data_IF_939017335527
#
_entry.id   IF_939017335527
#
_cell.length_a   1.000
_cell.length_b   1.000
_cell.length_c   1.000
_cell.angle_alpha   90.00
_cell.angle_beta   90.00
_cell.angle_gamma   90.00
#
_symmetry.space_group_name_H-M   'P 1'
#
loop_
_entity.id
_entity.type
_entity.pdbx_description
1 polymer ?
#
# COMPACT_ATOMS: atom_id res chain seq x y z
N UNK A 1 -23.70 1.28 -42.85
CA UNK A 1 -23.28 2.44 -42.04
C UNK A 1 -23.56 2.97 -40.28
N UNK A 2 -24.08 2.28 -40.17
CA UNK A 2 -24.38 2.59 -38.50
C UNK A 2 -23.18 1.50 -37.52
N UNK A 3 -23.60 0.29 -37.79
CA UNK A 3 -22.14 -0.64 -37.44
C UNK A 3 -21.00 -0.38 -37.68
N UNK A 4 -20.79 0.13 -38.64
CA UNK A 4 -19.14 0.69 -39.00
C UNK A 4 -19.04 2.10 -38.06
N UNK A 5 -19.82 2.76 -37.56
CA UNK A 5 -19.33 4.15 -36.98
C UNK A 5 -19.75 3.55 -35.62
N UNK A 6 -20.59 2.53 -34.98
CA UNK A 6 -20.60 1.98 -33.58
C UNK A 6 -18.69 1.60 -33.19
N UNK A 7 -18.13 0.61 -34.72
CA UNK A 7 -16.69 -0.14 -34.75
C UNK A 7 -15.81 0.98 -34.44
N UNK A 8 -16.19 1.65 -35.48
CA UNK A 8 -15.10 3.11 -35.61
C UNK A 8 -15.24 4.01 -34.01
N UNK A 9 -16.28 4.00 -33.35
CA UNK A 9 -16.37 4.44 -31.82
C UNK A 9 -15.69 3.78 -30.90
N UNK A 10 -15.99 2.19 -30.96
CA UNK A 10 -15.11 1.63 -30.01
C UNK A 10 -13.81 1.33 -30.09
N UNK A 11 -13.04 1.62 -31.23
CA UNK A 11 -11.39 1.70 -31.73
C UNK A 11 -11.46 2.82 -31.10
N UNK A 12 -11.94 4.30 -31.24
CA UNK A 12 -11.12 5.40 -30.64
C UNK A 12 -11.78 5.69 -28.79
N UNK A 13 -12.50 4.77 -28.36
CA UNK A 13 -12.83 4.32 -27.02
C UNK A 13 -11.61 3.89 -26.42
N UNK A 14 -11.43 2.44 -27.37
CA UNK A 14 -10.30 2.02 -26.67
C UNK A 14 -8.53 2.33 -26.62
N UNK A 15 -8.33 2.64 -28.00
CA UNK A 15 -7.10 3.79 -27.85
C UNK A 15 -7.10 4.90 -26.61
N UNK A 16 -8.36 5.51 -26.57
CA UNK A 16 -8.57 6.45 -25.35
C UNK A 16 -8.17 6.38 -23.73
N UNK A 17 -8.57 4.93 -23.97
CA UNK A 17 -8.67 3.98 -23.24
C UNK A 17 -7.03 3.66 -22.64
N UNK A 18 -6.08 2.83 -23.63
CA UNK A 18 -4.48 2.95 -23.05
C UNK A 18 -4.30 4.17 -22.87
N UNK A 19 -4.69 5.05 -23.49
CA UNK A 19 -3.39 6.43 -23.17
C UNK A 19 -3.77 6.89 -22.07
N UNK A 20 -5.06 7.18 -21.48
CA UNK A 20 -5.40 7.44 -19.90
C UNK A 20 -4.60 6.04 -19.13
N UNK A 21 -5.05 5.40 -19.16
CA UNK A 21 -4.19 4.64 -18.23
C UNK A 21 -2.03 4.60 -18.31
N UNK A 22 -1.74 4.68 -19.28
CA UNK A 22 -0.40 4.87 -19.75
C UNK A 22 -0.12 6.14 -18.47
N UNK A 23 -1.01 7.52 -18.92
CA UNK A 23 -0.63 8.56 -18.07
C UNK A 23 -0.39 8.35 -16.67
N UNK A 24 -1.67 7.47 -16.48
CA UNK A 24 -1.59 7.08 -14.76
C UNK A 24 -0.86 6.10 -13.92
N UNK A 25 -0.54 5.37 -15.16
CA UNK A 25 1.20 4.47 -14.66
C UNK A 25 2.08 5.41 -14.36
N UNK A 26 1.98 6.60 -15.52
CA UNK A 26 3.33 7.09 -15.40
C UNK A 26 3.68 8.37 -14.21
N UNK A 27 2.51 8.75 -13.67
CA UNK A 27 2.11 9.51 -12.62
C UNK A 27 2.03 9.07 -11.70
N UNK A 28 2.07 7.59 -11.59
CA UNK A 28 2.51 6.46 -10.21
C UNK A 28 3.71 6.39 -10.09
N UNK A 29 4.30 6.39 -11.35
CA UNK A 29 5.76 6.05 -11.53
C UNK A 29 6.84 6.92 -10.68
N UNK A 30 6.62 8.40 -10.92
CA UNK A 30 6.79 9.47 -10.44
C UNK A 30 6.68 9.90 -9.19
N UNK A 31 5.91 9.41 -8.41
CA UNK A 31 5.73 9.31 -7.29
C UNK A 31 6.84 8.97 -6.81
N UNK A 32 7.36 9.54 -5.96
CA UNK A 32 8.85 9.03 -5.14
C UNK A 32 8.19 8.68 -3.78
N UNK A 33 8.71 7.27 -3.85
CA UNK A 33 8.55 6.65 -2.61
C UNK A 33 9.08 7.64 -1.03
N UNK A 34 8.04 7.92 -0.33
CA UNK A 34 8.19 8.89 0.74
C UNK A 34 9.35 8.34 1.64
N UNK A 35 10.51 9.49 1.95
CA UNK A 35 11.44 9.02 2.81
C UNK A 35 11.55 10.02 4.19
N UNK A 36 11.82 9.04 5.23
CA UNK A 36 11.95 9.40 6.36
C UNK A 36 13.59 10.14 6.84
N UNK A 37 13.42 11.64 7.54
CA UNK A 37 14.48 11.84 8.33
C UNK A 37 14.84 11.24 9.74
N UNK A 38 15.37 11.51 10.13
CA UNK A 38 15.37 10.63 11.74
C UNK A 38 15.00 11.61 12.48
N UNK A 39 14.46 12.81 12.31
CA UNK A 39 13.63 13.33 13.27
C UNK A 39 11.88 12.70 13.03
N UNK A 40 12.00 12.50 11.78
CA UNK A 40 10.46 12.08 11.46
C UNK A 40 10.79 10.72 12.35
N UNK A 41 11.70 9.81 11.89
CA UNK A 41 11.56 8.26 12.73
C UNK A 41 11.28 8.73 13.91
N UNK A 42 11.81 9.52 14.82
CA UNK A 42 12.15 9.71 16.42
C UNK A 42 10.32 9.96 16.48
N UNK A 43 9.62 10.96 15.82
CA UNK A 43 8.09 11.19 15.63
C UNK A 43 7.41 9.90 15.60
N UNK A 44 7.45 9.45 14.79
CA UNK A 44 6.98 8.02 14.47
C UNK A 44 6.91 6.95 15.48
N UNK A 45 8.44 7.11 16.46
CA UNK A 45 8.37 6.01 17.90
C UNK A 45 7.47 6.66 18.81
N UNK A 46 7.05 7.62 18.71
CA UNK A 46 6.46 8.41 19.98
C UNK A 46 4.98 7.57 19.95
N UNK A 47 4.36 7.13 18.94
CA UNK A 47 2.82 6.56 18.80
C UNK A 47 3.21 4.75 19.14
N UNK A 48 4.11 4.31 19.58
CA UNK A 48 4.71 2.96 19.63
C UNK A 48 4.24 3.32 21.16
N UNK A 49 4.53 1.35 21.84
CA UNK A 49 5.10 0.84 22.66
C UNK A 49 6.68 1.30 23.57
N UNK A 50 7.57 1.37 22.75
CA UNK A 50 8.84 1.88 22.68
C UNK A 50 9.08 3.38 21.96
N UNK A 51 8.57 4.50 23.07
CA UNK A 51 8.94 6.00 22.96
C UNK A 51 10.39 6.06 23.05
N UNK A 52 11.47 6.49 22.30
CA UNK A 52 12.50 7.11 22.08
C UNK A 52 13.08 8.60 22.34
N UNK A 53 13.74 9.08 23.14
CA UNK A 53 14.94 10.28 22.94
C UNK A 53 15.40 10.34 21.27
N UNK A 54 15.81 11.54 21.29
CA UNK A 54 16.73 11.56 19.68
C UNK A 54 17.67 11.27 20.17
N UNK A 55 18.59 11.56 20.94
CA UNK A 55 20.25 10.53 21.36
C UNK A 55 20.37 9.32 21.43
N UNK A 56 19.11 8.96 22.17
CA UNK A 56 19.22 7.16 22.27
C UNK A 56 18.79 6.80 20.74
N UNK A 57 18.34 7.68 19.66
CA UNK A 57 17.95 6.73 18.77
C UNK A 57 19.17 7.35 17.74
N UNK A 58 20.15 7.90 17.88
CA UNK A 58 21.09 8.48 17.57
C UNK A 58 22.07 6.96 17.74
N UNK A 59 22.62 6.46 19.32
CA UNK A 59 23.44 5.41 19.64
C UNK A 59 22.53 4.56 19.17
N UNK A 60 21.47 4.13 19.19
CA UNK A 60 20.63 3.03 18.49
C UNK A 60 21.33 2.70 17.19
N UNK A 61 21.08 4.20 16.23
CA UNK A 61 21.68 3.85 14.87
C UNK A 61 22.96 3.70 14.30
N UNK A 62 23.43 4.24 15.33
CA UNK A 62 25.54 3.85 15.24
C UNK A 62 25.63 2.46 15.51
N UNK A 63 24.78 1.78 16.37
CA UNK A 63 25.50 0.84 16.64
C UNK A 63 24.64 -0.27 15.99
N UNK A 64 23.71 -0.16 15.43
CA UNK A 64 23.25 -0.79 14.24
C UNK A 64 24.07 -0.96 13.04
N UNK A 65 24.88 0.57 12.71
CA UNK A 65 25.59 0.60 11.70
C UNK A 65 26.74 -0.20 11.37
N UNK A 66 27.59 -0.45 13.48
CA UNK A 66 28.61 -1.12 13.78
C UNK A 66 27.90 -2.39 13.39
N UNK A 67 26.90 -2.93 13.85
CA UNK A 67 26.21 -4.38 13.34
C UNK A 67 26.28 -4.70 11.52
N UNK A 68 26.51 -3.86 10.79
CA UNK A 68 26.24 -3.96 9.57
C UNK A 68 25.71 -3.40 8.80
N UNK A 69 24.05 -2.85 9.49
CA UNK A 69 23.28 -2.47 9.01
C UNK A 69 23.66 -1.05 8.34
N UNK A 70 23.38 -1.20 6.82
CA UNK A 70 23.42 0.26 6.69
C UNK A 70 22.49 1.37 5.92
N UNK A 71 22.40 2.02 6.24
CA UNK A 71 20.99 3.35 6.61
C UNK A 71 21.59 4.35 5.57
N UNK A 72 20.71 4.18 4.15
CA UNK A 72 20.63 5.80 3.43
C UNK A 72 20.65 7.01 4.07
N UNK A 73 21.62 7.67 2.98
CA UNK A 73 22.11 8.71 3.54
C UNK A 73 22.44 9.98 2.17
N UNK A 74 21.74 11.17 2.04
CA UNK A 74 21.78 12.22 1.10
C UNK A 74 23.37 12.67 0.92
N UNK A 75 24.26 13.64 -0.04
CA UNK A 75 25.40 13.84 -0.43
C UNK A 75 25.39 14.53 1.02
N UNK A 76 24.90 15.62 1.32
CA UNK A 76 25.04 16.20 2.72
C UNK A 76 24.96 15.24 4.56
N UNK A 77 24.91 14.31 3.91
CA UNK A 77 24.95 13.45 5.21
C UNK A 77 24.10 13.13 5.98
N UNK A 78 22.48 13.57 5.45
CA UNK A 78 21.48 13.69 6.12
C UNK A 78 20.90 12.73 5.90
N UNK A 79 20.13 11.44 6.50
CA UNK A 79 19.38 10.55 6.82
C UNK A 79 18.43 10.46 5.91
N UNK A 80 18.18 9.68 4.60
CA UNK A 80 16.91 9.41 3.62
C UNK A 80 16.82 7.93 3.96
N UNK A 81 15.61 7.93 5.13
CA UNK A 81 15.07 6.33 5.66
C UNK A 81 14.24 5.98 4.76
N UNK A 82 13.80 4.94 4.31
CA UNK A 82 12.90 4.38 3.51
C UNK A 82 11.61 3.69 5.01
N UNK A 83 10.24 3.27 4.67
CA UNK A 83 9.94 2.84 6.24
C UNK A 83 10.54 1.87 6.13
N UNK A 84 10.78 0.74 5.02
CA UNK A 84 11.81 -0.41 5.55
C UNK A 84 12.88 -0.07 6.48
N UNK A 85 13.32 0.88 6.81
CA UNK A 85 14.71 1.06 7.65
C UNK A 85 14.22 1.61 8.98
N UNK A 86 13.33 2.40 8.78
CA UNK A 86 12.15 2.83 9.55
C UNK A 86 11.74 1.43 10.67
N UNK A 87 10.98 0.32 9.91
CA UNK A 87 10.90 -0.59 10.31
C UNK A 87 12.19 -1.89 10.97
N UNK A 88 13.53 -1.79 9.96
CA UNK A 88 14.58 -2.35 11.22
C UNK A 88 14.61 -1.84 12.54
N UNK A 89 14.78 -0.30 12.49
CA UNK A 89 15.30 0.13 13.74
C UNK A 89 13.77 -0.26 14.93
N UNK A 90 12.87 0.13 14.40
CA UNK A 90 11.60 -0.26 15.53
C UNK A 90 11.76 -1.63 15.71
N UNK A 91 11.92 -2.53 14.97
CA UNK A 91 11.88 -4.25 15.21
C UNK A 91 13.51 -4.02 16.26
N UNK A 92 14.45 -3.78 16.00
CA UNK A 92 15.39 -3.63 16.57
C UNK A 92 15.23 -2.76 18.22
N UNK A 93 14.27 -1.77 18.58
CA UNK A 93 13.74 -1.75 19.49
C UNK A 93 12.79 -2.47 20.23
N UNK A 94 12.26 -3.40 19.75
CA UNK A 94 10.81 -4.34 19.76
C UNK A 94 9.69 -3.58 20.43
N UNK A 95 9.83 -2.74 19.33
CA UNK A 95 8.44 -2.10 19.20
C UNK A 95 7.23 -3.19 18.26
N UNK A 96 6.23 -3.40 19.64
CA UNK A 96 5.19 -4.33 19.01
C UNK A 96 4.34 -4.35 18.11
N UNK A 97 4.01 -5.29 16.93
CA UNK A 97 3.70 -4.83 15.60
C UNK A 97 2.21 -5.33 15.54
N UNK A 98 1.27 -5.18 15.61
CA UNK A 98 -0.02 -5.23 15.25
C UNK A 98 -0.41 -6.48 14.95
N UNK A 99 0.29 -7.44 14.16
CA UNK A 99 0.14 -8.89 14.19
C UNK A 99 0.41 -9.54 15.48
N UNK A 100 1.50 -9.04 15.61
CA UNK A 100 2.12 -9.93 17.00
C UNK A 100 1.05 -9.78 18.02
N UNK A 101 0.39 -9.24 18.40
CA UNK A 101 -0.71 -9.31 19.31
C UNK A 101 -1.18 -10.48 19.79
N UNK A 102 -1.35 -11.41 18.32
CA UNK A 102 -2.05 -12.68 18.90
C UNK A 102 -3.92 -12.42 18.08
N UNK A 103 -4.01 -11.10 17.41
CA UNK A 103 -5.89 -10.90 17.02
C UNK A 103 -5.46 -11.25 16.14
N UNK A 104 -7.00 -11.77 15.61
CA UNK A 104 -7.78 -12.38 14.52
C UNK A 104 -7.59 -10.76 13.59
N UNK A 105 -8.26 -11.24 12.18
CA UNK A 105 -8.03 -9.76 11.35
C UNK A 105 -9.59 -9.64 11.40
N UNK A 106 -9.53 -7.86 11.55
CA UNK A 106 -10.66 -7.26 11.76
C UNK A 106 -11.00 -6.91 10.30
N UNK A 107 -12.16 -7.45 10.10
CA UNK A 107 -12.79 -6.75 8.53
C UNK A 107 -13.88 -5.87 8.64
N UNK A 108 -13.63 -5.11 7.89
CA UNK A 108 -14.26 -3.74 7.68
C UNK A 108 -15.17 -3.79 6.79
N UNK A 109 -16.40 -3.62 6.58
CA UNK A 109 -17.24 -3.33 5.13
C UNK A 109 -18.34 -1.98 5.18
N UNK A 110 -17.62 -0.78 4.17
CA UNK A 110 -17.56 0.30 4.13
C UNK A 110 -18.91 0.03 3.17
N UNK A 111 -20.34 0.09 3.34
CA UNK A 111 -21.61 0.41 3.08
C UNK A 111 -22.01 1.41 2.66
N UNK A 112 -22.61 1.93 1.94
CA UNK A 112 -23.58 2.92 1.58
C UNK A 112 -24.12 2.60 0.24
N UNK A 113 -25.86 2.74 0.30
CA UNK A 113 -27.10 2.47 -0.53
C UNK A 113 -26.96 3.25 -1.49
N UNK A 114 -26.60 4.34 -1.26
CA UNK A 114 -26.10 5.08 -2.46
C UNK A 114 -24.79 5.60 -3.52
N UNK A 115 -25.10 5.24 -4.43
CA UNK A 115 -24.29 5.60 -6.02
C UNK A 115 -23.63 7.03 -5.68
N UNK A 116 -22.08 7.27 -5.66
CA UNK A 116 -21.13 8.05 -5.97
C UNK A 116 -21.23 8.37 -4.51
N UNK A 117 -20.78 7.96 -3.48
CA UNK A 117 -20.71 8.63 -2.20
C UNK A 117 -19.00 8.76 -1.56
N UNK A 118 -18.40 8.51 -2.61
CA UNK A 118 -17.13 7.83 -2.35
C UNK A 118 -16.63 6.67 -1.11
N UNK A 119 -17.17 5.32 -1.70
CA UNK A 119 -17.27 4.07 -0.68
C UNK A 119 -15.92 3.75 -1.45
N UNK A 120 -15.37 3.67 -2.13
CA UNK A 120 -14.08 2.59 -2.64
C UNK A 120 -13.13 3.89 -2.64
N UNK A 121 -13.32 5.27 -2.87
CA UNK A 121 -12.22 6.31 -2.34
C UNK A 121 -12.03 6.09 -0.82
N UNK A 122 -13.18 6.10 0.20
CA UNK A 122 -12.66 6.01 1.09
C UNK A 122 -12.45 4.80 1.61
N UNK A 123 -12.76 3.41 0.70
CA UNK A 123 -11.66 2.33 1.03
C UNK A 123 -10.47 2.56 1.31
N UNK A 124 -9.79 2.75 0.09
CA UNK A 124 -8.43 3.01 -0.40
C UNK A 124 -7.62 4.15 0.63
N UNK A 125 -8.69 5.45 0.55
CA UNK A 125 -7.99 6.00 1.60
C UNK A 125 -7.44 5.47 2.87
N UNK A 126 -8.71 4.69 3.66
CA UNK A 126 -8.38 4.11 5.10
C UNK A 126 -7.35 3.20 5.10
N UNK A 127 -7.13 2.38 3.85
CA UNK A 127 -5.87 1.44 3.68
C UNK A 127 -4.39 1.94 3.90
N UNK A 128 -4.82 2.94 2.94
CA UNK A 128 -3.54 3.65 2.88
C UNK A 128 -3.43 4.56 4.24
N UNK A 129 -4.11 5.52 5.05
CA UNK A 129 -4.35 5.77 6.44
C UNK A 129 -3.74 5.10 7.42
N UNK A 130 -4.34 3.59 7.41
CA UNK A 130 -3.78 2.83 8.74
C UNK A 130 -2.31 1.72 7.98
N UNK A 131 -1.61 2.12 6.88
CA UNK A 131 -0.28 2.08 6.31
C UNK A 131 0.46 3.19 6.42
N UNK A 132 0.58 4.38 6.35
CA UNK A 132 1.18 5.74 6.25
C UNK A 132 0.89 6.43 7.24
N UNK A 133 -0.09 6.99 8.18
CA UNK A 133 -0.45 7.60 9.19
C UNK A 133 0.75 7.23 10.06
N UNK A 134 1.41 8.25 10.43
CA UNK A 134 2.71 8.13 11.77
C UNK A 134 2.40 8.00 13.05
N UNK A 135 1.07 7.55 13.71
CA UNK A 135 0.33 6.52 14.74
C UNK A 135 0.27 5.57 14.18
N UNK A 136 0.45 4.36 13.37
CA UNK A 136 0.46 3.05 12.82
C UNK A 136 1.33 2.91 12.14
N UNK A 137 2.58 3.95 11.41
CA UNK A 137 3.08 3.13 10.19
C UNK A 137 4.10 2.07 10.80
N UNK A 138 4.77 2.58 12.02
CA UNK A 138 5.62 1.32 13.05
C UNK A 138 4.64 0.25 12.79
N UNK A 139 3.57 0.02 13.20
CA UNK A 139 2.82 -0.69 13.57
C UNK A 139 3.03 -2.01 12.71
N UNK A 140 3.33 -1.62 11.75
CA UNK A 140 3.53 -2.73 10.42
C UNK A 140 2.10 -3.25 9.72
N UNK A 141 1.18 -2.25 9.80
CA UNK A 141 -0.31 -2.95 9.34
C UNK A 141 -0.32 -3.37 8.21
N UNK A 142 -0.91 -4.55 8.08
CA UNK A 142 -1.08 -5.38 6.91
C UNK A 142 -2.59 -5.31 6.50
N UNK A 143 -2.91 -4.65 5.06
CA UNK A 143 -4.26 -4.16 4.73
C UNK A 143 -4.52 -4.97 3.67
N UNK A 144 -5.43 -5.79 3.59
CA UNK A 144 -6.38 -6.18 2.26
C UNK A 144 -7.70 -5.75 1.58
N UNK A 145 -7.73 -4.94 0.40
CA UNK A 145 -9.31 -4.62 0.24
C UNK A 145 -9.15 -6.01 -1.06
N UNK A 146 -10.76 -6.34 -0.58
CA UNK A 146 -11.25 -6.89 -1.46
C UNK A 146 -12.32 -6.34 -2.20
N UNK A 147 -11.77 -6.10 -3.58
CA UNK A 147 -12.74 -5.10 -3.84
C UNK A 147 -14.19 -6.38 -4.99
N UNK A 148 -15.19 -6.07 -4.48
CA UNK A 148 -16.87 -7.05 -4.93
C UNK A 148 -17.51 -5.68 -5.69
N UNK A 149 -16.87 -4.77 -6.20
CA UNK A 149 -18.02 -4.40 -6.81
C UNK A 149 -17.36 -4.47 -8.55
N UNK A 150 -18.27 -4.80 -9.21
CA UNK A 150 -17.98 -5.23 -10.42
C UNK A 150 -17.56 -4.13 -11.46
N UNK A 151 -17.69 -2.76 -11.14
CA UNK A 151 -17.05 -1.79 -12.25
C UNK A 151 -15.56 -1.58 -11.28
N UNK A 152 -15.19 -2.32 -10.42
CA UNK A 152 -13.42 -2.53 -9.92
C UNK A 152 -12.79 -1.09 -9.78
N UNK A 153 -13.38 -0.22 -8.98
CA UNK A 153 -12.58 1.43 -8.56
C UNK A 153 -11.95 0.64 -7.93
N UNK A 154 -12.13 0.02 -7.09
CA UNK A 154 -10.86 -0.12 -6.08
C UNK A 154 -9.58 -0.18 -6.92
N UNK A 155 -9.79 -1.64 -7.36
CA UNK A 155 -8.80 -2.24 -7.97
C UNK A 155 -8.30 -1.02 -9.38
N UNK A 156 -8.69 -0.44 -9.61
CA UNK A 156 -8.04 0.50 -10.78
C UNK A 156 -7.62 1.97 -10.57
N UNK A 157 -7.65 2.03 -8.99
CA UNK A 157 -7.18 3.03 -8.25
C UNK A 157 -5.54 2.45 -7.47
N UNK A 158 -5.67 1.62 -7.00
CA UNK A 158 -4.48 1.22 -6.69
C UNK A 158 -3.39 -0.02 -7.79
N UNK A 159 -4.10 -0.48 -9.12
CA UNK A 159 -3.13 -1.03 -9.92
C UNK A 159 -3.69 -0.41 -11.73
N UNK A 160 -3.91 0.86 -11.95
CA UNK A 160 -3.78 1.59 -12.81
C UNK A 160 -3.68 0.74 -14.04
N UNK A 161 -4.51 0.47 -15.28
CA UNK A 161 -4.11 -0.37 -16.29
C UNK A 161 -4.51 -2.07 -16.30
N UNK A 162 -4.87 -2.05 -15.15
CA UNK A 162 -5.66 -4.05 -14.73
C UNK A 162 -6.47 -4.03 -15.53
N UNK A 163 -6.74 -4.83 -16.51
CA UNK A 163 -8.03 -5.30 -17.24
C UNK A 163 -8.81 -6.04 -16.10
N UNK A 164 -9.97 -5.58 -15.89
CA UNK A 164 -11.06 -6.14 -15.02
C UNK A 164 -12.02 -7.17 -16.00
N UNK A 165 -11.72 -6.80 -17.05
CA UNK A 165 -12.61 -7.74 -17.94
C UNK A 165 -11.95 -9.30 -18.51
N UNK A 166 -10.26 -9.44 -17.59
CA UNK A 166 -9.92 -10.47 -18.28
C UNK A 166 -9.23 -11.25 -17.21
N UNK A 167 -9.96 -11.46 -15.94
CA UNK A 167 -9.37 -12.20 -14.51
C UNK A 167 -9.91 -13.38 -14.48
N UNK A 168 -9.35 -14.32 -14.58
CA UNK A 168 -9.73 -15.70 -13.86
C UNK A 168 -9.33 -15.50 -12.15
N UNK A 169 -8.64 -14.45 -11.70
CA UNK A 169 -8.46 -14.39 -10.51
C UNK A 169 -9.63 -13.24 -9.83
N UNK A 170 -10.18 -13.08 -9.86
CA UNK A 170 -11.81 -12.12 -9.29
C UNK A 170 -11.49 -12.60 -8.06
N UNK A 171 -12.19 -12.10 -6.65
CA UNK A 171 -12.01 -12.16 -5.46
C UNK A 171 -12.90 -13.02 -5.30
N UNK A 172 -13.72 -12.73 -6.07
CA UNK A 172 -14.92 -14.25 -6.14
C UNK A 172 -14.17 -15.13 -6.29
N UNK A 173 -13.36 -15.45 -7.03
CA UNK A 173 -13.07 -17.17 -7.34
C UNK A 173 -11.94 -17.43 -5.97
N UNK A 174 -11.12 -16.48 -5.64
CA UNK A 174 -10.19 -16.95 -4.43
C UNK A 174 -11.10 -16.79 -3.72
N UNK A 175 -12.27 -16.77 -3.08
CA UNK A 175 -12.94 -17.13 -1.98
C UNK A 175 -13.63 -17.96 -2.55
N UNK A 176 -13.94 -18.40 -3.30
CA UNK A 176 -14.77 -19.52 -3.55
C UNK A 176 -13.66 -21.14 -3.78
N UNK A 177 -12.04 -20.61 -4.05
CA UNK A 177 -11.02 -21.53 -3.95
C UNK A 177 -10.76 -22.47 -2.94
N UNK A 178 -11.27 -22.47 -1.31
CA UNK A 178 -11.71 -23.52 -0.44
C UNK A 178 -9.82 -24.43 -0.52
N UNK A 179 -8.87 -24.06 0.80
CA UNK A 179 -8.32 -25.31 0.80
C UNK A 179 -6.92 -25.07 -0.11
N UNK A 180 -6.65 -24.31 -1.40
CA UNK A 180 -5.72 -23.74 -1.73
C UNK A 180 -4.85 -22.91 -0.49
N UNK A 181 -3.43 -23.27 -0.69
CA UNK A 181 -2.02 -22.60 -0.34
C UNK A 181 -2.13 -21.24 -0.86
N UNK A 182 -1.54 -20.50 -0.32
CA UNK A 182 -0.89 -19.34 -0.69
C UNK A 182 -0.04 -19.61 -1.78
N UNK A 183 1.04 -20.24 -1.99
CA UNK A 183 1.24 -20.20 -3.12
C UNK A 183 1.49 -21.32 -4.10
N UNK A 184 0.10 -22.03 -3.99
CA UNK A 184 -1.39 -22.92 -5.09
C UNK A 184 -1.58 -21.30 -5.79
N UNK A 185 -2.01 -20.33 -5.48
CA UNK A 185 -2.94 -19.11 -5.73
C UNK A 185 -1.94 -18.39 -6.40
N UNK A 186 -0.33 -17.95 -6.01
CA UNK A 186 0.09 -17.57 -6.74
C UNK A 186 0.98 -17.85 -7.98
N UNK A 187 0.62 -19.29 -8.23
CA UNK A 187 1.07 -19.91 -9.52
C UNK A 187 0.86 -19.97 -11.43
N UNK A 188 -0.78 -19.72 -10.73
CA UNK A 188 -1.62 -19.38 -12.18
C UNK A 188 -0.84 -18.17 -12.33
#
# INVERSE_FOLDING_TARGET
>A
MLLHEIQGLGERAKLSRIARSEIQLEVKQEVTQKTYSQRELQRLLKFTNRPVAMNTLKDVMINMSEQGIIFPKTSTNQYRLSISDCYKVADYLGVEKYRDRGWDAFVCILQNLKGGVGKSLGTNMLADALTSLERYALLQNRVLIIDLDPQGTSTQQLLPGYDIADSDLTSILAMATVGLTKDELTKA
#
